data_IF_336968864641
#
_entry.id   IF_336968864641
#
_cell.length_a   1.000
_cell.length_b   1.000
_cell.length_c   1.000
_cell.angle_alpha   90.00
_cell.angle_beta   90.00
_cell.angle_gamma   90.00
#
_symmetry.space_group_name_H-M   'P 1'
#
loop_
_entity.id
_entity.type
_entity.pdbx_description
1 polymer ?
#
# COMPACT_ATOMS: atom_id res chain seq x y z
N UNK A 1 -3.20 -8.21 1.17
CA UNK A 1 -1.78 -7.93 2.74
C UNK A 1 -0.55 -8.55 1.60
N UNK A 2 0.21 -7.24 1.37
CA UNK A 2 1.39 -7.66 0.82
C UNK A 2 2.44 -8.38 2.01
N UNK A 3 2.02 -9.56 2.99
CA UNK A 3 2.66 -10.21 3.99
C UNK A 3 2.70 -11.67 3.47
N UNK A 4 2.84 -12.67 3.67
CA UNK A 4 2.65 -13.95 3.95
C UNK A 4 2.09 -14.50 4.83
N UNK A 5 1.72 -15.50 4.68
CA UNK A 5 0.66 -15.89 5.44
C UNK A 5 1.24 -16.13 7.04
N UNK A 6 2.86 -16.88 6.91
CA UNK A 6 3.76 -16.91 7.71
C UNK A 6 4.47 -15.76 7.45
N UNK A 7 4.87 -14.61 8.10
CA UNK A 7 5.92 -14.04 7.33
C UNK A 7 7.30 -13.62 8.97
N UNK A 8 6.79 -13.49 9.71
CA UNK A 8 7.81 -13.56 10.82
C UNK A 8 7.30 -14.29 12.53
N UNK A 9 8.15 -14.57 13.13
CA UNK A 9 8.11 -15.22 14.17
C UNK A 9 8.43 -14.60 15.54
N UNK A 10 7.67 -14.19 16.45
CA UNK A 10 8.30 -13.77 17.87
C UNK A 10 8.58 -14.67 19.01
N UNK A 11 9.94 -14.95 19.11
CA UNK A 11 10.52 -15.66 19.97
C UNK A 11 10.79 -15.06 21.37
N UNK A 12 10.20 -15.41 22.72
CA UNK A 12 11.07 -14.96 23.88
C UNK A 12 12.21 -15.81 23.92
N UNK A 13 12.91 -14.64 24.51
CA UNK A 13 13.92 -14.93 24.80
C UNK A 13 14.91 -14.44 26.39
N UNK A 14 15.67 -14.92 26.77
CA UNK A 14 16.37 -14.52 27.75
C UNK A 14 16.95 -12.92 28.37
N UNK A 15 17.52 -12.57 26.88
CA UNK A 15 17.90 -11.19 26.53
C UNK A 15 16.42 -10.15 26.35
N UNK A 16 15.29 -10.36 25.70
CA UNK A 16 14.50 -10.11 24.90
C UNK A 16 13.46 -10.52 23.79
N UNK A 17 12.39 -10.23 23.47
CA UNK A 17 11.80 -10.80 22.24
C UNK A 17 12.61 -10.43 21.19
N UNK A 18 12.91 -11.79 20.38
CA UNK A 18 13.59 -11.92 18.90
C UNK A 18 12.59 -11.93 18.45
N UNK A 19 12.49 -11.15 17.16
CA UNK A 19 11.97 -11.30 15.54
C UNK A 19 12.38 -12.21 14.48
N UNK A 20 12.28 -12.91 14.22
CA UNK A 20 13.24 -14.00 13.04
C UNK A 20 12.12 -13.98 11.80
N UNK A 21 12.22 -13.83 11.24
CA UNK A 21 11.68 -13.71 9.50
C UNK A 21 11.84 -14.46 9.01
N UNK A 22 10.47 -14.79 8.56
CA UNK A 22 9.65 -16.54 7.89
C UNK A 22 10.58 -17.15 6.47
N UNK A 23 11.74 -16.65 5.81
CA UNK A 23 12.28 -16.21 4.88
C UNK A 23 11.17 -15.65 3.85
N UNK A 24 10.64 -15.05 4.21
CA UNK A 24 9.79 -14.14 3.67
C UNK A 24 10.16 -13.13 2.44
N UNK A 25 9.32 -13.25 1.34
CA UNK A 25 9.83 -12.06 0.24
C UNK A 25 9.79 -10.29 0.59
N UNK A 26 9.08 -9.63 0.97
CA UNK A 26 9.03 -8.32 1.07
C UNK A 26 10.08 -8.33 2.13
N UNK A 27 10.37 -9.39 3.51
CA UNK A 27 11.78 -8.98 4.22
C UNK A 27 10.77 -8.37 5.42
N UNK A 28 11.44 -8.79 6.79
CA UNK A 28 10.93 -7.76 8.11
C UNK A 28 11.56 -6.74 8.02
N UNK A 29 11.25 -5.84 8.60
CA UNK A 29 12.32 -4.90 9.22
C UNK A 29 11.99 -4.49 10.42
N UNK A 30 12.99 -4.29 10.69
CA UNK A 30 13.16 -3.27 12.12
C UNK A 30 13.49 -1.97 12.12
N UNK A 31 13.18 -0.83 12.46
CA UNK A 31 13.26 0.61 12.17
C UNK A 31 14.13 0.92 11.04
N UNK A 32 13.13 0.81 9.81
CA UNK A 32 14.06 1.15 8.30
C UNK A 32 14.91 -0.10 7.76
N UNK A 33 15.78 -1.02 8.74
CA UNK A 33 16.68 -1.85 8.56
C UNK A 33 16.24 -3.60 8.04
N UNK A 34 16.80 -4.14 6.92
CA UNK A 34 16.02 -5.23 6.49
C UNK A 34 16.60 -6.70 7.66
N UNK A 35 16.12 -7.32 8.58
CA UNK A 35 16.63 -8.12 9.03
C UNK A 35 16.46 -9.59 9.02
N UNK A 36 16.82 -10.02 9.39
CA UNK A 36 16.86 -12.18 9.10
C UNK A 36 16.59 -12.06 10.54
N UNK A 37 16.95 -12.19 11.78
CA UNK A 37 16.61 -11.88 12.81
C UNK A 37 16.96 -10.73 14.09
N UNK A 38 16.32 -10.39 15.12
CA UNK A 38 16.76 -8.99 15.32
C UNK A 38 16.34 -9.56 17.54
N UNK A 39 16.54 -9.12 17.81
CA UNK A 39 16.00 -8.45 19.30
C UNK A 39 15.21 -7.11 19.56
N UNK A 40 13.46 -6.95 19.74
CA UNK A 40 13.17 -6.25 19.97
C UNK A 40 13.61 -5.53 21.25
N UNK A 41 13.38 -4.05 20.96
CA UNK A 41 13.38 -3.10 22.44
C UNK A 41 11.83 -2.34 21.83
N UNK A 42 11.55 -1.73 23.60
CA UNK A 42 9.81 -1.09 23.48
C UNK A 42 10.28 0.23 22.92
N UNK A 43 9.23 -0.04 21.71
CA UNK A 43 9.10 1.56 20.82
C UNK A 43 9.63 0.75 19.50
N UNK A 44 10.31 0.08 19.26
CA UNK A 44 10.64 -0.31 17.70
C UNK A 44 9.79 -0.44 16.90
N UNK A 45 9.94 0.20 15.58
CA UNK A 45 8.84 -0.01 14.74
C UNK A 45 9.49 -0.84 13.82
N UNK A 46 8.30 -2.22 13.63
CA UNK A 46 8.68 -3.64 12.72
C UNK A 46 7.68 -3.23 11.74
N UNK A 47 8.61 -3.26 10.36
CA UNK A 47 7.75 -2.72 8.89
C UNK A 47 7.33 -4.45 8.55
N UNK A 48 6.26 -4.88 8.14
CA UNK A 48 5.48 -6.20 7.46
C UNK A 48 5.09 -5.57 6.39
N UNK A 49 5.45 -5.89 5.22
CA UNK A 49 5.01 -4.94 3.67
C UNK A 49 4.54 -3.70 4.21
N UNK A 50 3.24 -3.42 3.86
CA UNK A 50 2.58 -2.22 4.00
C UNK A 50 2.25 -1.47 5.33
N UNK A 51 2.44 -2.56 6.00
CA UNK A 51 2.57 -2.16 7.74
C UNK A 51 3.02 -1.81 8.58
N UNK A 52 3.19 -1.02 9.37
CA UNK A 52 3.79 -0.87 10.59
C UNK A 52 3.53 -1.14 11.87
N UNK A 53 4.34 -1.80 12.71
CA UNK A 53 4.09 -2.12 13.84
C UNK A 53 4.73 -1.69 14.94
N UNK A 54 4.06 -1.05 16.22
CA UNK A 54 5.02 -0.77 17.26
C UNK A 54 4.98 -1.82 18.42
N UNK A 55 6.48 -2.41 18.98
CA UNK A 55 6.66 -3.14 19.51
C UNK A 55 6.65 -2.71 20.85
N UNK A 56 5.58 -3.48 21.72
CA UNK A 56 5.09 -2.84 23.24
C UNK A 56 4.93 -4.17 23.92
N UNK A 57 6.15 -4.61 24.52
CA UNK A 57 5.84 -5.84 25.85
C UNK A 57 6.85 -6.54 25.78
N UNK A 58 5.83 -7.43 24.90
CA UNK A 58 5.74 -8.66 24.19
C UNK A 58 4.84 -8.75 23.08
N UNK A 59 4.59 -7.47 22.83
CA UNK A 59 3.43 -7.81 21.25
C UNK A 59 3.76 -6.41 20.46
N UNK A 60 2.99 -7.34 18.90
CA UNK A 60 3.21 -5.96 18.14
C UNK A 60 1.86 -5.51 17.88
N UNK A 61 1.62 -4.08 18.03
CA UNK A 61 0.70 -3.52 17.89
C UNK A 61 0.38 -2.68 16.89
N UNK A 62 -0.72 -2.33 15.81
CA UNK A 62 -0.50 -1.54 14.69
C UNK A 62 -0.30 -0.43 15.27
N UNK A 63 0.70 0.13 14.59
CA UNK A 63 1.12 1.86 14.99
C UNK A 63 -0.31 2.42 14.40
N UNK A 64 -1.39 2.85 15.05
CA UNK A 64 -2.67 3.52 15.14
C UNK A 64 -2.41 5.05 13.93
N UNK A 65 -3.26 5.13 13.03
CA UNK A 65 -2.81 6.35 12.26
C UNK A 65 -2.68 7.82 12.81
N UNK A 66 -3.28 7.41 14.25
CA UNK A 66 -2.95 8.62 14.76
C UNK A 66 -1.19 9.64 14.93
N UNK A 67 -0.56 9.00 14.29
CA UNK A 67 0.51 9.77 13.88
C UNK A 67 0.56 10.43 12.49
N UNK A 68 -0.80 10.66 12.27
CA UNK A 68 -1.18 11.54 10.95
C UNK A 68 -0.78 13.02 11.17
N UNK A 69 -0.27 13.70 12.00
CA UNK A 69 0.70 14.68 12.04
C UNK A 69 2.14 14.93 11.22
N UNK A 70 2.27 13.83 10.96
CA UNK A 70 3.63 13.49 10.53
C UNK A 70 3.35 12.68 9.18
N UNK A 71 2.56 12.12 8.77
CA UNK A 71 2.27 10.94 7.41
C UNK A 71 2.35 11.60 6.37
N UNK A 72 2.44 11.19 5.24
CA UNK A 72 2.55 11.33 3.68
C UNK A 72 3.82 11.61 2.96
N UNK A 73 4.09 12.25 2.37
CA UNK A 73 4.89 12.88 1.39
C UNK A 73 5.54 14.08 2.07
N UNK A 74 7.16 14.19 2.00
CA UNK A 74 7.51 15.49 2.45
C UNK A 74 8.91 15.57 1.52
N UNK A 75 9.18 16.11 0.90
CA UNK A 75 10.08 17.04 -0.10
C UNK A 75 10.89 18.07 0.41
N UNK A 76 12.01 17.97 0.96
CA UNK A 76 13.18 18.97 1.41
C UNK A 76 13.99 18.99 0.58
N UNK A 77 14.00 20.70 -0.15
CA UNK A 77 15.46 21.02 -0.73
C UNK A 77 16.03 20.28 -1.92
N UNK A 78 15.17 19.54 -2.71
CA UNK A 78 16.10 18.28 -3.64
C UNK A 78 16.35 19.47 -4.46
N UNK A 79 17.70 19.14 -4.72
CA UNK A 79 18.59 19.63 -6.10
C UNK A 79 19.06 18.23 -6.92
N UNK A 80 18.60 18.44 -8.02
CA UNK A 80 19.41 17.29 -9.14
C UNK A 80 20.27 17.26 -10.43
N UNK A 81 21.29 17.28 -10.22
CA UNK A 81 22.47 17.60 -11.31
C UNK A 81 23.11 16.44 -12.08
N UNK A 82 22.99 16.85 -13.25
CA UNK A 82 23.98 15.63 -14.43
C UNK A 82 24.78 16.12 -15.03
N UNK A 83 25.81 15.90 -15.37
CA UNK A 83 27.08 16.61 -15.97
C UNK A 83 27.31 17.71 -16.11
N UNK A 84 27.34 18.34 -14.23
CA UNK A 84 27.65 19.80 -14.02
C UNK A 84 26.19 20.63 -14.33
N UNK A 85 25.31 20.05 -15.09
CA UNK A 85 23.93 20.94 -15.12
C UNK A 85 22.92 20.72 -14.18
N UNK A 86 22.56 21.38 -13.11
CA UNK A 86 21.19 21.39 -12.28
C UNK A 86 20.08 21.59 -13.43
N UNK A 87 19.32 20.44 -13.06
CA UNK A 87 17.93 20.13 -13.94
C UNK A 87 16.77 20.59 -12.30
N UNK A 88 16.89 20.80 -11.41
CA UNK A 88 16.65 20.73 -10.52
C UNK A 88 17.10 21.61 -8.96
N UNK A 89 16.87 22.76 -8.47
CA UNK A 89 17.55 23.48 -7.47
C UNK A 89 16.27 23.82 -6.38
N UNK A 90 16.71 23.09 -5.36
CA UNK A 90 16.09 23.61 -3.98
C UNK A 90 14.42 23.58 -4.29
N UNK A 91 14.22 22.19 -4.42
CA UNK A 91 12.54 21.70 -4.97
C UNK A 91 12.06 21.47 -3.25
N UNK A 92 10.77 21.83 -2.99
CA UNK A 92 10.21 21.64 -1.69
C UNK A 92 8.96 21.36 -2.13
N UNK A 93 8.32 20.73 -1.21
CA UNK A 93 6.92 20.50 -1.53
C UNK A 93 6.53 19.31 -0.09
N UNK A 94 4.95 19.31 0.49
CA UNK A 94 4.91 18.08 1.25
C UNK A 94 2.91 17.69 0.78
N UNK A 95 2.41 16.44 0.44
CA UNK A 95 1.47 16.44 0.34
C UNK A 95 1.27 14.93 1.57
N UNK A 96 -0.37 15.19 2.18
CA UNK A 96 -1.00 14.58 3.11
C UNK A 96 -1.46 13.59 2.44
N UNK A 97 -1.64 12.13 3.36
CA UNK A 97 -3.05 11.28 3.16
C UNK A 97 -4.14 12.16 2.84
N UNK A 98 -5.18 11.66 1.43
CA UNK A 98 -6.34 12.59 1.05
C UNK A 98 -6.00 13.74 0.24
N UNK A 99 -4.90 14.00 -0.40
CA UNK A 99 -4.73 15.47 -1.42
C UNK A 99 -4.40 14.26 -2.90
N UNK A 100 -5.12 15.01 -3.46
CA UNK A 100 -4.33 15.51 -4.68
C UNK A 100 -3.76 16.14 -5.40
N UNK A 101 -1.95 16.50 -5.52
CA UNK A 101 -1.46 17.60 -5.75
C UNK A 101 -1.06 16.93 -7.23
N UNK A 102 -1.12 18.26 -8.03
CA UNK A 102 -0.59 18.49 -9.47
C UNK A 102 0.81 18.87 -9.34
N UNK A 103 1.62 18.52 -10.31
CA UNK A 103 3.18 19.01 -10.94
C UNK A 103 2.87 19.55 -12.05
N UNK A 104 2.79 21.05 -12.11
CA UNK A 104 2.59 21.70 -13.23
C UNK A 104 4.08 22.42 -13.89
N UNK A 105 3.88 22.39 -15.06
CA UNK A 105 5.10 23.01 -15.85
C UNK A 105 5.48 22.51 -17.37
N UNK A 106 6.25 23.76 -17.85
CA UNK A 106 6.51 23.66 -19.19
C UNK A 106 7.53 22.25 -19.35
N UNK A 107 7.05 21.97 -21.02
CA UNK A 107 8.82 20.51 -21.07
C UNK A 107 9.61 21.01 -20.59
N UNK A 108 10.66 20.44 -20.56
CA UNK A 108 12.31 20.61 -20.24
C UNK A 108 12.30 20.81 -18.44
N UNK A 109 11.22 21.51 -18.01
CA UNK A 109 10.87 22.08 -16.25
C UNK A 109 11.33 21.13 -15.26
N UNK A 110 11.68 20.13 -15.68
CA UNK A 110 12.32 18.97 -14.56
C UNK A 110 11.29 18.19 -14.00
N UNK A 111 9.73 18.30 -14.67
CA UNK A 111 8.88 17.04 -13.93
C UNK A 111 8.86 16.02 -13.28
N UNK A 112 9.38 15.36 -14.47
CA UNK A 112 9.25 13.86 -14.75
C UNK A 112 10.87 13.60 -14.06
N UNK A 113 11.49 14.44 -13.53
CA UNK A 113 12.87 14.01 -12.75
C UNK A 113 12.74 14.05 -11.56
N UNK A 114 11.67 14.86 -11.16
CA UNK A 114 11.11 15.34 -10.20
C UNK A 114 10.11 13.91 -8.94
N UNK A 115 9.35 13.77 -10.22
CA UNK A 115 8.79 12.34 -10.07
C UNK A 115 9.40 11.25 -9.79
N UNK A 116 10.24 11.08 -10.67
CA UNK A 116 11.75 9.66 -10.46
C UNK A 116 12.17 9.94 -9.33
N UNK A 117 12.72 11.08 -8.90
CA UNK A 117 13.28 11.33 -7.61
C UNK A 117 11.91 10.59 -6.05
N UNK A 118 11.08 11.26 -6.56
CA UNK A 118 9.95 10.88 -5.19
C UNK A 118 9.70 9.41 -5.60
N UNK A 119 9.50 9.12 -6.82
CA UNK A 119 9.49 7.26 -7.06
C UNK A 119 10.70 6.36 -6.49
N UNK A 120 11.29 7.29 -5.94
CA UNK A 120 12.99 6.26 -5.72
C UNK A 120 13.78 5.59 -6.43
N UNK A 121 13.39 6.47 -7.83
CA UNK A 121 13.93 5.71 -8.49
C UNK A 121 15.51 6.11 -9.68
N UNK A 122 15.68 7.74 -9.01
CA UNK A 122 16.60 8.14 -9.25
C UNK A 122 16.97 8.83 -7.30
N UNK A 123 18.56 8.98 -7.25
CA UNK A 123 18.68 9.53 -6.18
C UNK A 123 18.82 11.36 -6.09
N UNK A 124 18.53 11.92 -5.35
CA UNK A 124 18.97 13.30 -5.41
C UNK A 124 20.35 13.61 -5.36
N UNK A 125 21.06 14.75 -5.63
CA UNK A 125 22.44 15.45 -5.48
C UNK A 125 22.60 16.23 -3.78
N UNK A 126 21.39 16.51 -3.69
CA UNK A 126 21.30 16.97 -2.15
C UNK A 126 19.65 17.26 -1.82
N UNK A 127 19.21 17.55 -0.63
CA UNK A 127 17.89 17.57 -0.26
C UNK A 127 17.30 16.26 0.52
N UNK A 128 16.54 16.05 0.84
CA UNK A 128 16.15 14.67 1.24
C UNK A 128 14.35 14.19 0.75
N UNK A 129 13.94 13.67 0.94
CA UNK A 129 12.79 12.75 0.52
C UNK A 129 11.93 11.97 1.04
N UNK A 130 11.28 12.09 2.16
CA UNK A 130 10.63 11.59 3.31
C UNK A 130 9.35 10.97 2.58
N UNK A 131 8.57 9.67 3.23
CA UNK A 131 7.17 8.94 2.90
C UNK A 131 6.75 8.51 4.31
N UNK A 132 5.68 8.74 4.95
CA UNK A 132 5.60 8.10 6.12
C UNK A 132 6.51 8.25 7.57
N UNK A 133 7.31 9.74 6.93
CA UNK A 133 8.04 9.26 8.00
C UNK A 133 9.90 8.93 7.72
N UNK A 134 9.48 8.09 6.81
CA UNK A 134 10.28 6.87 6.16
C UNK A 134 11.66 7.39 5.24
N UNK A 135 13.08 7.59 4.95
CA UNK A 135 13.53 8.29 4.01
C UNK A 135 13.51 7.56 2.52
N UNK A 136 13.15 7.79 1.58
CA UNK A 136 12.51 6.90 0.46
C UNK A 136 13.74 6.00 -0.33
N UNK A 137 14.76 6.96 -0.27
CA UNK A 137 16.23 6.41 -0.91
C UNK A 137 17.24 5.87 -0.19
N UNK A 138 16.98 5.74 1.55
CA UNK A 138 17.97 4.90 2.10
C UNK A 138 16.88 3.69 2.66
N UNK A 139 16.06 3.42 2.72
CA UNK A 139 14.68 3.11 3.06
C UNK A 139 13.70 2.21 1.68
N UNK A 140 14.20 2.38 0.87
CA UNK A 140 13.62 2.13 -0.30
C UNK A 140 13.07 0.81 -0.73
N UNK A 141 13.89 -0.20 0.19
CA UNK A 141 12.99 -1.52 -0.07
C UNK A 141 12.34 -1.67 1.23
N UNK A 142 11.62 -1.38 1.68
CA UNK A 142 10.78 -1.39 2.39
C UNK A 142 9.81 -0.27 2.19
N UNK A 143 9.88 0.64 1.38
CA UNK A 143 8.88 1.52 0.99
C UNK A 143 8.37 1.02 -0.57
N UNK A 144 9.35 0.24 -1.26
CA UNK A 144 8.72 -0.07 -2.77
C UNK A 144 7.41 -0.48 -3.27
N UNK A 145 6.94 -1.10 -2.14
CA UNK A 145 5.49 -1.72 -2.05
C UNK A 145 4.09 -0.50 -1.73
N UNK A 146 4.89 0.60 -0.99
CA UNK A 146 3.76 1.46 -0.35
C UNK A 146 3.93 2.70 -1.70
N UNK A 147 4.56 2.58 -2.66
CA UNK A 147 4.86 3.65 -3.97
C UNK A 147 4.32 2.86 -5.19
N UNK A 148 3.48 3.57 -5.92
CA UNK A 148 3.39 3.14 -7.22
C UNK A 148 3.49 4.25 -8.42
N UNK A 149 4.14 3.83 -9.24
CA UNK A 149 4.25 5.15 -10.39
C UNK A 149 3.93 4.69 -11.63
N UNK A 150 2.85 5.30 -12.50
CA UNK A 150 2.37 5.30 -13.60
C UNK A 150 3.04 6.10 -14.58
N UNK A 151 4.07 5.31 -15.85
CA UNK A 151 4.70 6.36 -16.54
C UNK A 151 3.76 6.79 -17.75
N UNK A 152 3.88 7.92 -18.68
CA UNK A 152 3.31 8.82 -19.54
C UNK A 152 2.61 7.32 -20.35
N UNK A 153 3.45 6.41 -21.25
CA UNK A 153 3.05 5.18 -21.87
C UNK A 153 2.16 4.58 -21.33
N UNK A 154 1.45 3.64 -21.90
CA UNK A 154 0.58 2.75 -21.55
C UNK A 154 1.47 1.44 -21.55
N UNK A 155 2.10 1.08 -20.16
CA UNK A 155 2.55 0.03 -19.79
C UNK A 155 1.64 -1.68 -20.07
N UNK A 156 0.54 -1.51 -20.38
CA UNK A 156 -0.39 -2.83 -20.36
C UNK A 156 0.05 -3.43 -21.55
N UNK A 157 0.13 -4.86 -21.56
CA UNK A 157 0.21 -5.70 -22.79
C UNK A 157 -0.86 -6.04 -23.62
N UNK A 158 -0.78 -5.10 -25.25
CA UNK A 158 -1.41 -5.12 -25.47
C UNK A 158 -2.65 -5.78 -26.10
N UNK A 159 -2.17 -7.45 -26.52
CA UNK A 159 -2.98 -8.68 -26.68
C UNK A 159 -3.22 -9.18 -25.69
N UNK A 160 -3.19 -9.04 -24.72
CA UNK A 160 -4.02 -9.52 -23.60
C UNK A 160 -5.02 -8.72 -22.80
N UNK A 161 -6.17 -10.01 -22.20
CA UNK A 161 -7.14 -9.45 -21.87
C UNK A 161 -6.68 -8.30 -20.43
N UNK A 162 -7.46 -7.63 -19.85
CA UNK A 162 -6.84 -6.60 -18.66
C UNK A 162 -7.19 -7.54 -17.22
N UNK A 163 -8.48 -8.92 -17.35
CA UNK A 163 -8.15 -9.74 -16.49
C UNK A 163 -6.62 -10.88 -16.72
N UNK A 164 -6.46 -10.98 -17.57
CA UNK A 164 -4.84 -11.88 -18.35
C UNK A 164 -3.59 -11.13 -17.31
N UNK A 165 -3.45 -9.72 -17.81
CA UNK A 165 -2.25 -8.51 -17.79
C UNK A 165 -2.19 -8.60 -16.27
N UNK A 166 -3.70 -7.99 -15.37
CA UNK A 166 -3.75 -7.86 -14.11
C UNK A 166 -3.38 -9.10 -13.43
N UNK A 167 -3.49 -10.26 -13.32
CA UNK A 167 -3.62 -11.56 -13.50
C UNK A 167 -1.84 -12.11 -13.39
N UNK A 168 -0.91 -11.70 -14.47
CA UNK A 168 -0.01 -11.61 -14.16
C UNK A 168 1.04 -10.93 -13.32
N UNK A 169 0.11 -9.99 -13.71
CA UNK A 169 0.82 -8.98 -12.70
C UNK A 169 0.71 -9.24 -11.50
N UNK A 170 -0.44 -9.32 -10.82
CA UNK A 170 -0.19 -10.19 -9.79
C UNK A 170 0.07 -11.25 -9.03
N UNK A 171 0.16 -12.27 -9.65
CA UNK A 171 1.04 -13.49 -10.04
C UNK A 171 2.86 -12.83 -9.86
N UNK A 172 2.75 -11.84 -9.82
CA UNK A 172 4.28 -11.36 -9.97
C UNK A 172 4.95 -10.08 -8.67
N UNK A 173 3.80 -9.54 -8.28
CA UNK A 173 3.31 -8.60 -7.62
C UNK A 173 3.63 -8.89 -6.14
N UNK A 174 2.22 -9.94 -6.20
CA UNK A 174 2.08 -10.36 -4.72
C UNK A 174 2.61 -11.48 -4.15
N UNK A 175 2.58 -12.04 -2.37
CA UNK A 175 3.34 -12.82 -2.56
C UNK A 175 2.91 -14.28 -2.45
N UNK A 176 3.51 -14.85 -3.66
CA UNK A 176 3.57 -16.66 -4.05
C UNK A 176 2.48 -17.35 -2.96
N UNK A 177 2.63 -17.28 -1.37
CA UNK A 177 1.54 -17.77 -0.76
C UNK A 177 0.27 -17.60 -0.97
N UNK A 178 -0.02 -16.54 -1.70
CA UNK A 178 -1.02 -15.72 -1.85
C UNK A 178 -1.95 -16.59 -2.88
N UNK A 179 -3.14 -16.76 -2.59
CA UNK A 179 -3.83 -18.31 -3.04
C UNK A 179 -4.36 -17.55 -4.56
N UNK A 180 -4.35 -18.66 -5.16
CA UNK A 180 -5.17 -18.39 -6.49
C UNK A 180 -6.82 -17.28 -6.58
N UNK A 181 -7.20 -17.79 -5.42
CA UNK A 181 -8.73 -17.10 -5.14
C UNK A 181 -8.35 -15.72 -4.33
N UNK A 182 -7.25 -15.62 -3.44
CA UNK A 182 -6.72 -14.40 -2.95
C UNK A 182 -6.35 -13.39 -3.99
N UNK A 183 -5.23 -13.66 -4.69
CA UNK A 183 -5.13 -12.95 -6.65
C UNK A 183 -6.38 -12.61 -7.03
N UNK A 184 -7.55 -13.42 -6.85
CA UNK A 184 -8.80 -13.00 -8.01
C UNK A 184 -9.39 -11.91 -7.59
N UNK A 185 -9.76 -12.06 -6.16
CA UNK A 185 -10.22 -11.29 -5.24
C UNK A 185 -9.40 -9.81 -5.51
N UNK A 186 -7.86 -9.58 -5.19
CA UNK A 186 -7.24 -8.48 -5.33
C UNK A 186 -7.79 -7.65 -7.01
N UNK A 187 -7.75 -8.45 -7.94
CA UNK A 187 -7.86 -8.04 -9.28
C UNK A 187 -8.85 -7.81 -9.38
N UNK A 188 -9.92 -8.17 -9.16
CA UNK A 188 -11.53 -7.91 -9.19
C UNK A 188 -12.05 -6.62 -8.11
N UNK A 189 -11.48 -6.52 -6.81
CA UNK A 189 -11.34 -5.13 -6.16
C UNK A 189 -10.70 -4.09 -6.85
N UNK A 190 -9.33 -3.88 -7.50
CA UNK A 190 -9.11 -3.16 -8.05
C UNK A 190 -10.06 -2.41 -9.57
N UNK A 191 -10.40 -3.68 -10.01
CA UNK A 191 -11.40 -3.46 -11.32
C UNK A 191 -12.32 -2.94 -11.04
N UNK A 192 -13.24 -2.82 -9.99
CA UNK A 192 -14.27 -2.52 -9.29
C UNK A 192 -14.05 -0.86 -8.86
N UNK A 193 -12.65 -0.37 -8.46
CA UNK A 193 -12.63 0.50 -7.68
C UNK A 193 -12.01 1.98 -9.05
N UNK A 194 -11.71 1.37 -10.01
CA UNK A 194 -11.38 1.67 -11.30
C UNK A 194 -12.61 1.79 -12.62
N UNK A 195 -13.77 1.19 -12.16
CA UNK A 195 -14.69 1.14 -12.95
C UNK A 195 -14.29 0.20 -14.55
N UNK A 196 -13.36 -0.95 -14.27
CA UNK A 196 -13.61 -1.42 -15.37
C UNK A 196 -13.66 -3.15 -15.55
N UNK A 197 -14.84 -3.33 -14.59
CA UNK A 197 -15.45 -4.43 -14.60
C UNK A 197 -16.18 -5.26 -15.18
N UNK A 198 -16.62 -4.43 -16.26
CA UNK A 198 -17.34 -4.64 -17.51
C UNK A 198 -16.70 -5.01 -19.05
N UNK A 199 -15.24 -4.55 -18.38
CA UNK A 199 -13.96 -4.51 -19.64
C UNK A 199 -13.21 -5.52 -19.25
N UNK A 200 -13.21 -6.63 -18.28
CA UNK A 200 -12.48 -7.39 -17.61
C UNK A 200 -11.93 -8.54 -18.47
N UNK A 201 -12.60 -8.59 -19.43
CA UNK A 201 -12.03 -9.42 -20.75
C UNK A 201 -12.41 -9.16 -21.74
N UNK A 202 -12.27 -7.77 -21.85
CA UNK A 202 -11.65 -7.10 -23.36
C UNK A 202 -10.45 -6.57 -23.22
N UNK A 203 -10.06 -7.33 -24.69
CA UNK A 203 -8.38 -6.94 -24.72
C UNK A 203 -7.99 -4.96 -24.34
N UNK A 204 -6.72 -5.18 -24.16
CA UNK A 204 -6.41 -3.87 -24.32
C UNK A 204 -5.94 -3.20 -25.39
N UNK A 205 -6.29 -3.59 -26.53
CA UNK A 205 -5.62 -2.83 -28.09
C UNK A 205 -7.05 -2.24 -28.45
N UNK A 206 -8.42 -2.85 -27.37
CA UNK A 206 -9.91 -2.38 -28.12
C UNK A 206 -10.55 -1.57 -27.35
N UNK A 207 -8.92 -1.63 -25.99
CA UNK A 207 -9.85 -0.36 -25.33
C UNK A 207 -10.01 1.29 -25.41
N UNK A 208 -10.67 2.31 -25.30
CA UNK A 208 -10.65 3.84 -25.10
C UNK A 208 -9.49 4.08 -24.59
N UNK A 209 -8.44 5.12 -25.07
CA UNK A 209 -7.08 5.82 -24.30
C UNK A 209 -8.03 5.83 -22.96
N UNK A 210 -9.06 6.69 -22.39
CA UNK A 210 -9.43 6.73 -21.16
C UNK A 210 -9.28 5.41 -20.24
N UNK A 211 -10.08 4.16 -20.61
CA UNK A 211 -9.96 3.06 -20.29
C UNK A 211 -8.30 2.13 -20.31
N UNK A 212 -7.56 2.44 -21.40
CA UNK A 212 -6.30 1.77 -21.06
C UNK A 212 -5.30 2.87 -19.90
N UNK A 213 -5.70 3.70 -19.81
CA UNK A 213 -4.77 4.78 -18.51
C UNK A 213 -5.36 4.36 -17.09
N UNK A 214 -6.72 3.89 -17.24
CA UNK A 214 -7.28 3.27 -16.04
C UNK A 214 -6.52 1.64 -16.29
N UNK A 215 -6.16 0.98 -16.98
CA UNK A 215 -5.90 -0.74 -16.65
C UNK A 215 -4.01 -0.05 -16.56
N UNK A 216 -3.56 1.22 -17.16
CA UNK A 216 -2.00 1.28 -16.30
C UNK A 216 -2.52 1.71 -14.78
N UNK A 217 -3.32 2.35 -14.56
CA UNK A 217 -3.04 2.46 -12.88
C UNK A 217 -4.03 1.26 -12.20
N UNK A 218 -4.22 0.50 -12.59
CA UNK A 218 -4.90 -0.66 -12.14
C UNK A 218 -3.25 -1.59 -11.92
N UNK A 219 -2.70 -1.77 -12.72
CA UNK A 219 -1.44 -2.43 -12.51
C UNK A 219 -0.85 -2.47 -11.15
N UNK A 220 -0.32 -0.50 -11.12
CA UNK A 220 -0.16 -0.30 -9.52
C UNK A 220 -0.90 -0.58 -8.30
N UNK A 221 -2.37 -0.40 -8.54
CA UNK A 221 -2.99 -0.38 -7.44
C UNK A 221 -2.82 -1.77 -7.03
N UNK A 222 -2.81 -3.08 -7.62
CA UNK A 222 -2.82 -4.22 -7.44
C UNK A 222 -1.39 -4.49 -5.88
N UNK A 223 -1.22 -3.73 -5.56
CA UNK A 223 0.32 -3.76 -4.67
C UNK A 223 -0.53 -2.82 -3.17
N UNK A 224 -1.36 -2.04 -3.13
CA UNK A 224 -2.25 -1.03 -2.94
C UNK A 224 -1.39 -0.02 -2.11
N UNK A 225 -0.71 0.70 -3.25
CA UNK A 225 0.02 2.06 -2.86
C UNK A 225 -0.45 2.79 -1.70
N UNK A 226 -0.14 3.61 -0.80
CA UNK A 226 -0.43 4.74 -0.01
C UNK A 226 0.12 5.96 -0.53
N UNK A 227 1.18 5.83 -1.20
CA UNK A 227 1.64 7.17 -2.47
C UNK A 227 1.56 6.45 -3.66
N UNK A 228 0.54 7.41 -5.17
CA UNK A 228 0.26 7.43 -6.29
C UNK A 228 0.92 8.17 -7.05
N UNK A 229 1.68 7.79 -7.63
CA UNK A 229 2.60 8.98 -8.65
C UNK A 229 2.70 8.58 -10.23
N UNK A 230 2.25 9.43 -10.88
CA UNK A 230 1.23 9.45 -12.70
C UNK A 230 2.28 10.86 -13.48
N UNK A 231 2.84 10.26 -13.90
CA UNK A 231 3.23 10.95 -15.45
C UNK A 231 2.52 11.19 -16.49
N UNK A 232 2.38 12.30 -16.54
CA UNK A 232 1.30 12.92 -17.96
C UNK A 232 -0.05 12.12 -18.46
N UNK A 233 -0.83 11.63 -17.23
CA UNK A 233 -1.78 10.75 -17.09
C UNK A 233 -2.79 11.00 -18.24
N UNK A 234 -3.40 12.15 -18.38
CA UNK A 234 -4.68 12.52 -19.48
C UNK A 234 -3.54 12.61 -21.36
N UNK A 235 -2.22 13.00 -21.55
CA UNK A 235 -1.92 13.01 -22.38
C UNK A 235 -2.48 12.24 -23.48
N UNK A 236 -2.81 12.99 -24.82
CA UNK A 236 -3.70 12.30 -25.63
C UNK A 236 -5.11 11.83 -25.83
N UNK A 237 -5.67 12.20 -24.56
CA UNK A 237 -6.99 11.82 -24.69
C UNK A 237 -7.85 13.08 -24.86
N UNK A 238 -9.17 12.93 -25.04
CA UNK A 238 -10.16 13.86 -25.32
C UNK A 238 -10.56 14.48 -23.88
N UNK A 239 -10.92 15.74 -24.08
CA UNK A 239 -11.52 16.54 -23.03
C UNK A 239 -12.51 16.01 -21.77
N UNK A 240 -13.14 15.04 -22.62
CA UNK A 240 -14.50 14.07 -21.84
C UNK A 240 -13.77 13.28 -20.65
N UNK A 241 -12.64 12.17 -21.64
CA UNK A 241 -11.66 11.14 -21.06
C UNK A 241 -10.66 11.78 -19.98
N UNK A 242 -10.24 12.97 -20.19
CA UNK A 242 -9.56 13.49 -19.70
C UNK A 242 -10.14 13.90 -18.17
N UNK A 243 -10.97 14.52 -17.80
CA UNK A 243 -12.22 14.82 -16.71
C UNK A 243 -12.35 13.41 -16.14
N UNK A 244 -12.78 12.54 -16.53
CA UNK A 244 -13.16 11.26 -16.19
C UNK A 244 -11.89 10.06 -15.49
N UNK A 245 -10.67 10.53 -15.88
CA UNK A 245 -9.78 10.43 -15.47
C UNK A 245 -9.03 11.27 -14.39
N UNK A 246 -9.27 12.20 -14.20
CA UNK A 246 -8.90 13.41 -13.12
C UNK A 246 -9.91 12.98 -12.08
N UNK A 247 -11.08 12.74 -12.23
CA UNK A 247 -11.77 12.49 -11.12
C UNK A 247 -11.80 11.33 -10.51
N UNK A 248 -11.40 9.99 -11.33
CA UNK A 248 -11.04 8.83 -10.92
C UNK A 248 -9.72 9.19 -9.95
N UNK A 249 -9.02 9.96 -10.27
CA UNK A 249 -7.50 10.23 -9.31
C UNK A 249 -7.73 11.22 -8.35
N UNK A 250 -9.20 11.80 -8.16
CA UNK A 250 -9.04 12.57 -7.12
C UNK A 250 -10.14 11.37 -6.14
N UNK A 251 -10.92 10.40 -6.61
CA UNK A 251 -11.20 9.05 -5.91
C UNK A 251 -10.25 8.70 -5.19
N UNK A 252 -9.27 8.20 -6.44
CA UNK A 252 -8.31 7.44 -5.12
C UNK A 252 -7.19 8.26 -4.15
N UNK A 253 -7.29 9.47 -4.00
CA UNK A 253 -7.06 10.29 -3.32
C UNK A 253 -7.65 10.52 -2.15
N UNK A 254 -9.31 10.79 -2.55
CA UNK A 254 -10.40 10.96 -1.34
C UNK A 254 -10.55 9.40 -0.63
N UNK A 255 -9.96 8.03 -0.88
CA UNK A 255 -9.59 6.79 0.02
C UNK A 255 -8.49 6.72 0.66
N UNK A 256 -8.05 8.12 1.23
CA UNK A 256 -7.02 8.12 1.89
C UNK A 256 -5.61 8.17 0.92
N UNK A 257 -5.38 7.90 -0.39
CA UNK A 257 -4.10 8.19 -1.02
C UNK A 257 -3.38 9.43 -1.31
N UNK A 258 -2.16 9.14 -1.07
CA UNK A 258 -1.23 10.61 -1.23
C UNK A 258 -1.08 10.31 -3.03
N UNK A 259 -1.65 11.18 -3.60
CA UNK A 259 -1.74 11.26 -5.30
C UNK A 259 -1.02 12.15 -5.88
N UNK A 260 0.03 11.73 -6.69
CA UNK A 260 0.72 13.39 -7.47
C UNK A 260 0.35 13.04 -9.15
N UNK A 261 -0.30 14.37 -9.73
CA UNK A 261 -0.15 14.29 -11.30
C UNK A 261 0.63 14.61 -11.93
N UNK A 262 1.75 14.35 -12.70
CA UNK A 262 2.86 15.51 -13.50
C UNK A 262 2.32 15.69 -14.41
N UNK A 263 1.82 16.84 -14.79
CA UNK A 263 1.47 17.45 -16.33
C UNK A 263 1.76 18.59 -16.95
N UNK A 264 1.22 18.64 -18.12
CA UNK A 264 1.60 20.13 -18.73
C UNK A 264 0.37 20.81 -18.74
N UNK A 265 -0.44 20.31 -18.36
CA UNK A 265 -2.28 20.48 -18.86
C UNK A 265 -2.67 21.72 -17.28
N UNK A 266 -3.34 22.84 -18.28
CA UNK A 266 -3.69 23.56 -16.93
C UNK A 266 -5.59 23.24 -17.05
N UNK A 267 -6.24 22.23 -17.58
CA UNK A 267 -7.05 21.96 -17.48
C UNK A 267 -7.62 21.00 -16.35
N UNK A 268 -8.93 21.02 -15.85
CA UNK A 268 -8.84 20.66 -14.30
C UNK A 268 -8.18 20.70 -13.05
N UNK A 269 -7.35 21.54 -13.22
CA UNK A 269 -6.83 21.44 -11.92
C UNK A 269 -7.45 22.18 -10.41
N UNK A 270 -8.54 22.98 -10.77
CA UNK A 270 -9.69 22.75 -9.80
C UNK A 270 -10.23 21.41 -9.06
N UNK A 271 -9.76 20.31 -9.93
CA UNK A 271 -10.04 18.94 -9.20
C UNK A 271 -9.04 18.51 -7.92
N UNK A 272 -8.06 19.43 -7.94
CA UNK A 272 -6.87 19.03 -7.39
C UNK A 272 -6.89 20.40 -5.90
N UNK A 273 -6.44 19.30 -4.86
CA UNK A 273 -5.88 19.82 -3.95
C UNK A 273 -5.21 21.26 -3.57
N UNK A 274 -3.92 20.99 -4.05
CA UNK A 274 -2.49 21.67 -4.08
C UNK A 274 -1.51 21.25 -5.71
N UNK A 275 -1.32 22.69 -6.11
CA UNK A 275 -0.69 22.88 -7.23
C UNK A 275 0.65 23.60 -7.14
N UNK A 276 1.65 22.71 -7.45
CA UNK A 276 3.32 23.04 -7.67
C UNK A 276 3.27 23.64 -9.03
N UNK A 277 4.11 24.69 -8.93
CA UNK A 277 4.12 25.05 -10.51
C UNK A 277 6.09 25.41 -10.46
N UNK A 278 6.34 24.47 -11.59
CA UNK A 278 7.99 24.31 -11.87
C UNK A 278 8.10 24.83 -12.96
N UNK A 279 9.49 25.96 -13.14
CA UNK A 279 9.74 26.73 -14.14
C UNK A 279 11.34 26.50 -14.98
N UNK A 280 11.29 26.23 -16.31
CA UNK A 280 12.74 26.53 -16.37
C UNK A 280 13.80 27.25 -15.86
N UNK A 281 14.45 26.74 -15.15
CA UNK A 281 15.41 27.47 -14.71
C UNK A 281 14.97 27.21 -12.94
N UNK A 282 15.07 26.03 -12.77
CA UNK A 282 15.47 24.75 -11.56
C UNK A 282 14.41 25.51 -9.85
N UNK A 283 13.37 26.78 -10.33
CA UNK A 283 13.30 27.15 -8.66
C UNK A 283 11.41 26.97 -9.19
N UNK A 284 10.84 26.71 -7.90
CA UNK A 284 9.66 26.55 -8.08
C UNK A 284 9.13 27.83 -7.30
N UNK A 285 8.32 28.10 -8.32
CA UNK A 285 7.78 29.63 -8.01
C UNK A 285 6.44 29.71 -7.57
N UNK A 286 5.80 29.08 -7.19
CA UNK A 286 4.00 29.20 -6.54
C UNK A 286 3.66 27.63 -5.76
N UNK A 287 3.01 27.79 -4.72
CA UNK A 287 2.31 26.75 -4.12
C UNK A 287 0.95 27.40 -3.64
N UNK A 288 -0.09 26.30 -3.90
CA UNK A 288 -1.57 26.23 -3.17
C UNK A 288 -2.61 25.73 -3.77
N UNK A 289 -3.30 25.81 -2.75
CA UNK A 289 -5.07 25.77 -4.05
C UNK A 289 -5.31 26.52 -5.07
N UNK A 290 -5.68 25.72 -5.87
CA UNK A 290 -5.86 26.73 -7.30
C UNK A 290 -7.50 27.60 -7.19
N UNK A 291 -7.51 28.90 -7.18
CA UNK A 291 -8.51 29.32 -6.87
C UNK A 291 -9.11 29.72 -8.18
N UNK A 292 -10.33 29.73 -8.35
CA UNK A 292 -11.56 29.93 -9.61
C UNK A 292 -11.62 30.64 -10.35
N UNK A 293 -10.76 32.62 -9.78
CA UNK A 293 -10.09 33.36 -11.02
C UNK A 293 -8.95 33.13 -11.69
N UNK A 294 -8.73 32.75 -12.71
CA UNK A 294 -7.20 32.74 -13.24
C UNK A 294 -6.20 33.88 -13.51
N UNK A 295 -5.48 33.57 -13.46
CA UNK A 295 -4.17 34.93 -13.31
C UNK A 295 -3.58 35.30 -12.10
N UNK A 296 -4.10 34.93 -10.86
CA UNK A 296 -2.89 34.92 -9.78
C UNK A 296 -3.15 33.96 -8.55
N UNK A 297 -2.38 33.36 -8.55
CA UNK A 297 -2.00 32.26 -7.66
C UNK A 297 -1.55 32.95 -6.46
N UNK A 298 -1.68 32.77 -5.29
CA UNK A 298 -1.07 33.86 -3.67
C UNK A 298 -0.07 32.56 -3.72
N UNK A 299 1.23 33.48 -3.59
CA UNK A 299 2.74 32.54 -3.33
C UNK A 299 2.17 32.42 -1.61
N UNK A 300 2.45 31.28 -1.19
CA UNK A 300 2.54 30.75 -0.12
C UNK A 300 4.34 30.84 0.23
N UNK A 301 4.71 31.86 0.44
CA UNK A 301 6.45 31.85 0.96
C UNK A 301 6.40 30.64 2.59
N UNK A 302 6.99 29.93 2.61
CA UNK A 302 6.98 29.75 3.92
C UNK A 302 8.29 30.45 5.02
N UNK A 303 8.71 30.30 5.80
CA UNK A 303 7.65 29.94 6.99
C UNK A 303 6.70 30.93 8.32
N UNK A 304 5.66 30.32 7.97
CA UNK A 304 4.59 31.02 9.57
C UNK A 304 3.67 30.09 9.47
N UNK A 305 3.62 29.24 10.58
CA UNK A 305 2.15 28.35 10.85
C UNK A 305 1.20 29.26 11.22
N UNK A 306 0.20 29.52 10.90
CA UNK A 306 -1.15 29.40 11.53
C UNK A 306 -1.97 28.79 11.60
N UNK A 307 -2.51 28.23 12.81
CA UNK A 307 -3.67 27.29 12.58
C UNK A 307 -4.92 28.04 12.53
N UNK A 308 -5.72 27.70 11.72
CA UNK A 308 -7.18 27.57 11.43
C UNK A 308 -7.69 26.28 11.45
N UNK A 309 -8.54 25.80 12.63
CA UNK A 309 -8.87 24.86 12.60
C UNK A 309 -10.36 24.46 11.62
N UNK A 310 -10.18 23.42 10.75
CA UNK A 310 -11.64 23.55 9.71
C UNK A 310 -12.06 21.91 10.24
N UNK A 311 -13.30 22.25 10.59
CA UNK A 311 -14.18 21.06 11.22
C UNK A 311 -14.07 19.78 10.07
N UNK A 312 -14.17 18.53 11.02
CA UNK A 312 -14.16 17.07 9.70
C UNK A 312 -15.54 16.27 10.29
N UNK A 313 -16.09 16.43 8.63
CA UNK A 313 -17.31 15.68 9.63
C UNK A 313 -17.34 13.92 9.76
N UNK A 314 -18.17 13.87 10.69
CA UNK A 314 -17.66 12.56 11.65
C UNK A 314 -18.72 11.31 10.76
N UNK A 315 -18.11 11.04 10.30
CA UNK A 315 -18.50 9.93 9.19
C UNK A 315 -17.37 8.73 9.24
N UNK A 316 -17.37 7.41 9.84
CA UNK A 316 -16.85 6.23 9.67
C UNK A 316 -17.03 5.79 8.27
N UNK A 317 -16.42 6.03 6.53
CA UNK A 317 -16.68 5.20 5.92
C UNK A 317 -15.59 4.08 6.15
N UNK A 318 -16.34 3.13 5.69
CA UNK A 318 -15.47 1.81 6.34
C UNK A 318 -14.83 1.39 4.91
N UNK A 319 -13.43 1.16 4.89
CA UNK A 319 -12.71 0.77 3.79
C UNK A 319 -12.36 -0.95 4.36
N UNK A 320 -13.64 -1.61 3.11
CA UNK A 320 -14.16 -2.96 3.56
C UNK A 320 -13.22 -3.99 3.20
N UNK A 321 -12.10 -4.09 3.74
CA UNK A 321 -11.21 -5.62 3.67
C UNK A 321 -12.41 -6.24 4.63
N UNK A 322 -12.71 -7.25 3.99
CA UNK A 322 -12.84 -8.67 5.01
C UNK A 322 -12.20 -9.27 5.90
N UNK A 323 -12.11 -8.97 7.16
CA UNK A 323 -11.53 -9.95 8.50
C UNK A 323 -12.51 -11.33 8.13
N UNK A 324 -11.97 -12.07 7.73
CA UNK A 324 -12.46 -13.11 8.31
C UNK A 324 -12.27 -14.24 9.61
N UNK A 325 -13.48 -14.01 10.34
CA UNK A 325 -13.45 -14.31 11.47
C UNK A 325 -13.75 -15.86 11.34
N UNK A 326 -13.31 -17.17 11.93
CA UNK A 326 -13.95 -18.18 11.86
C UNK A 326 -15.10 -18.58 12.91
N UNK A 327 -16.45 -18.88 12.26
CA UNK A 327 -17.33 -19.22 12.96
C UNK A 327 -17.59 -20.96 13.11
N UNK A 328 -17.36 -21.04 14.44
CA UNK A 328 -17.28 -22.42 15.14
C UNK A 328 -18.77 -22.49 15.67
N UNK A 329 -19.31 -23.74 14.90
CA UNK A 329 -20.81 -24.36 14.80
C UNK A 329 -20.79 -24.44 16.79
N UNK A 330 -22.14 -23.62 17.27
CA UNK A 330 -22.98 -25.02 18.33
C UNK A 330 -24.54 -25.17 18.19
N UNK A 331 -24.78 -26.19 18.42
CA UNK A 331 -26.04 -26.70 18.40
C UNK A 331 -27.06 -25.97 18.68
N UNK A 332 -28.34 -25.89 17.85
CA UNK A 332 -29.41 -26.55 18.86
C UNK A 332 -30.67 -26.93 18.01
N UNK A 333 -31.57 -27.71 18.28
CA UNK A 333 -32.47 -29.02 17.87
C UNK A 333 -33.78 -27.09 18.07
N UNK A 334 -34.56 -27.76 16.73
CA UNK A 334 -35.97 -28.28 16.95
C UNK A 334 -36.67 -29.29 15.57
N UNK A 335 -37.18 -30.01 16.07
CA UNK A 335 -38.97 -30.41 14.76
C UNK A 335 -38.42 -31.20 13.86
N UNK A 336 -38.56 -32.58 13.82
CA UNK A 336 -39.66 -33.28 12.56
C UNK A 336 -40.97 -33.56 12.60
N UNK A 337 -41.86 -33.89 11.61
CA UNK A 337 -41.43 -35.34 11.63
C UNK A 337 -41.58 -35.28 9.68
N UNK A 338 -41.22 -36.85 9.01
CA UNK A 338 -41.19 -37.71 9.73
C UNK A 338 -40.92 -38.74 8.71
N UNK A 339 -41.50 -40.08 8.60
CA UNK A 339 -41.69 -41.58 7.81
C UNK A 339 -41.06 -42.18 7.41
N UNK A 340 -40.87 -43.20 7.76
CA UNK A 340 -40.17 -44.82 7.43
C UNK A 340 -39.24 -45.03 6.92
N UNK A 341 -38.54 -46.47 7.33
CA UNK A 341 -37.47 -46.97 6.45
C UNK A 341 -36.58 -48.10 7.27
N UNK A 342 -37.19 -49.20 8.04
CA UNK A 342 -36.68 -50.83 7.89
C UNK A 342 -34.83 -50.66 8.50
N UNK A 343 -34.88 -51.28 9.06
CA UNK A 343 -33.78 -52.59 9.28
C UNK A 343 -32.17 -52.19 8.99
N UNK A 344 -31.06 -52.72 9.81
CA UNK A 344 -30.75 -54.38 9.94
C UNK A 344 -29.66 -53.97 11.21
N UNK A 345 -29.11 -55.14 12.20
CA UNK A 345 -28.50 -55.23 13.42
C UNK A 345 -27.01 -56.47 12.93
N UNK A 346 -25.99 -56.25 13.35
CA UNK A 346 -25.18 -55.70 14.68
C UNK A 346 -23.90 -56.20 13.93
N UNK A 347 -22.96 -56.73 15.05
CA UNK A 347 -22.74 -55.96 16.89
C UNK A 347 -21.36 -55.64 17.11
N UNK A 348 -20.85 -55.52 18.33
CA UNK A 348 -19.66 -54.74 18.44
C UNK A 348 -18.56 -55.53 18.75
N UNK A 349 -16.95 -55.01 19.15
CA UNK A 349 -15.62 -55.38 19.93
C UNK A 349 -15.34 -54.68 20.51
N UNK A 350 -14.54 -54.96 21.76
CA UNK A 350 -13.94 -54.38 23.21
C UNK A 350 -12.58 -54.00 22.77
N UNK A 351 -12.22 -52.91 23.69
CA UNK A 351 -11.26 -52.89 23.85
C UNK A 351 -9.87 -53.78 23.91
N UNK A 352 -8.53 -52.69 23.78
CA UNK A 352 -7.57 -53.00 24.85
C UNK A 352 -7.28 -52.29 25.20
N UNK A 353 -6.61 -51.53 26.47
CA UNK A 353 -5.19 -50.78 27.00
C UNK A 353 -4.34 -51.83 27.49
N UNK A 354 -3.01 -51.84 27.61
CA UNK A 354 -2.35 -50.56 28.08
C UNK A 354 -0.97 -50.73 26.90
N UNK A 355 0.44 -50.00 27.75
CA UNK A 355 0.74 -48.98 28.72
C UNK A 355 1.30 -47.49 27.70
N UNK A 356 1.88 -47.21 28.96
CA UNK A 356 2.24 -45.96 28.75
C UNK A 356 3.76 -45.67 28.09
N UNK A 357 4.07 -44.27 27.90
CA UNK A 357 5.39 -43.62 27.13
C UNK A 357 4.93 -42.29 27.29
N UNK A 358 6.03 -41.47 28.16
CA UNK A 358 6.06 -40.06 28.64
C UNK A 358 6.38 -39.06 27.39
N UNK A 359 6.19 -38.71 26.51
CA UNK A 359 6.86 -37.25 25.89
C UNK A 359 5.87 -35.90 26.29
N UNK A 360 6.41 -35.11 26.74
CA UNK A 360 5.94 -33.80 26.92
C UNK A 360 4.86 -32.79 25.59
N UNK A 361 4.33 -32.98 26.05
CA UNK A 361 3.27 -32.12 24.61
C UNK A 361 3.32 -31.04 25.06
N UNK A 362 4.78 -30.00 24.97
CA UNK A 362 4.25 -28.33 24.74
C UNK A 362 3.23 -27.90 24.31
N UNK A 363 2.33 -27.65 24.99
CA UNK A 363 1.11 -26.87 23.92
C UNK A 363 1.47 -25.42 23.78
N UNK A 364 1.03 -25.26 22.62
CA UNK A 364 1.60 -23.64 21.98
C UNK A 364 0.40 -23.10 22.95
N UNK A 365 1.03 -21.78 23.77
CA UNK A 365 0.00 -20.73 24.44
C UNK A 365 -0.43 -19.66 23.10
N UNK A 366 -1.64 -20.24 23.09
CA UNK A 366 -3.05 -18.80 22.69
C UNK A 366 -2.40 -17.73 22.58
N UNK A 367 -1.47 -17.01 22.24
CA UNK A 367 -1.26 -15.57 22.52
C UNK A 367 -2.35 -15.14 20.74
N UNK A 368 -3.39 -14.62 21.39
CA UNK A 368 -4.67 -14.48 20.44
C UNK A 368 -4.10 -12.66 19.58
N UNK A 369 -3.44 -12.35 18.36
CA UNK A 369 -3.29 -11.11 17.73
C UNK A 369 -4.31 -10.74 17.13
N UNK A 370 -4.59 -9.90 17.77
CA UNK A 370 -6.15 -9.14 16.78
C UNK A 370 -5.46 -8.46 15.51
N UNK A 371 -5.76 -8.84 14.20
CA UNK A 371 -5.72 -8.54 12.75
C UNK A 371 -4.09 -8.31 12.30
N UNK A 372 -3.52 -9.24 13.33
CA UNK A 372 -2.23 -9.68 12.05
C UNK A 372 -2.19 -11.42 11.82
N UNK A 373 -3.02 -11.65 10.61
CA UNK A 373 -2.54 -13.11 10.30
C UNK A 373 -1.11 -13.55 10.51
N UNK A 374 -0.37 -12.39 9.78
CA UNK A 374 1.21 -12.70 9.45
C UNK A 374 2.27 -12.99 10.25
N UNK A 375 2.12 -12.80 11.41
CA UNK A 375 2.75 -13.09 12.93
C UNK A 375 2.57 -14.06 13.46
N UNK A 376 3.55 -14.97 14.17
CA UNK A 376 2.95 -15.80 15.36
C UNK A 376 4.01 -16.14 16.32
N UNK A 377 3.50 -16.30 17.50
CA UNK A 377 4.49 -16.58 18.66
C UNK A 377 5.10 -17.53 18.14
N UNK A 378 6.33 -18.04 18.20
CA UNK A 378 7.44 -18.88 18.04
C UNK A 378 7.56 -20.01 19.50
N UNK A 379 7.44 -21.52 19.22
CA UNK A 379 7.80 -22.09 20.04
C UNK A 379 9.48 -22.07 20.50
N UNK A 380 10.05 -22.19 21.91
CA UNK A 380 11.61 -22.49 21.64
C UNK A 380 11.60 -23.47 21.37
N UNK A 381 12.90 -24.12 20.71
CA UNK A 381 13.37 -25.56 20.68
C UNK A 381 13.86 -25.30 22.11
N UNK A 382 14.09 -26.67 22.49
CA UNK A 382 14.36 -26.84 23.43
C UNK A 382 15.70 -27.55 22.98
N UNK A 383 17.23 -27.03 23.50
CA UNK A 383 18.30 -27.10 23.63
C UNK A 383 18.85 -28.35 23.78
N UNK A 384 19.01 -29.56 22.24
CA UNK A 384 19.12 -31.01 22.61
C UNK A 384 20.80 -31.08 22.73
N UNK A 385 20.99 -30.86 24.27
CA UNK A 385 22.17 -31.53 25.07
C UNK A 385 22.11 -33.21 25.17
N UNK A 386 22.30 -33.74 24.27
CA UNK A 386 22.24 -35.16 24.39
C UNK A 386 23.29 -36.04 23.14
#
# INVERSE_FOLDING_TARGET
MLASRHHAFLTPTPVGTEINDAHSINGTFVNGIRVGSAILREGDVVTIGNVDLAFTGTTLVRRAEAATRTGGLEVTGISYTVNGAALLDNVSLTARPGTLTAVIGGSGAGKTTLSRLIAGYLSPTSGTVTFEGHNIHTEYASLRSRIGMVPQDDVVHRQLTINQALGYAAELRLPPDTSKQDRAQVVAGVLEELRLTEHADTRVDKLSGGQRKRASVALELLTGPSLLILDEPTSGLDPALDLQVMTMLRQLADAGRVVLVVTHSLTYLDVCDQVLLMAPGARPRSWGRPTRSGRRWAPQTGPRFSRRSVPIPTRPTAAFWPATSPRTGADRDAHRPGRTGTHQRAPPVLHHRAPTGSAGRCRPGLLHIPGCLAVRPGCAVPDGSG
#
